data_IF_793121913824
#
_entry.id   IF_793121913824
#
_cell.length_a   1.000
_cell.length_b   1.000
_cell.length_c   1.000
_cell.angle_alpha   90.00
_cell.angle_beta   90.00
_cell.angle_gamma   90.00
#
_symmetry.space_group_name_H-M   'P 1'
#
loop_
_entity.id
_entity.type
_entity.pdbx_description
1 polymer ?
#
# COMPACT_ATOMS: atom_id res chain seq x y z
N UNK A 1 -9.72 13.98 -15.11
CA UNK A 1 -9.36 12.99 -15.96
C UNK A 1 -9.16 11.32 -15.46
N UNK A 2 -9.55 10.55 -15.65
CA UNK A 2 -8.75 9.39 -15.16
C UNK A 2 -7.95 8.86 -15.75
N UNK A 3 -7.35 7.65 -15.02
CA UNK A 3 -5.79 6.86 -15.40
C UNK A 3 -5.65 6.80 -16.60
N UNK A 4 -6.86 6.25 -17.45
CA UNK A 4 -6.97 5.75 -19.06
C UNK A 4 -6.55 7.35 -19.71
N UNK A 5 -7.08 8.39 -19.60
CA UNK A 5 -7.14 9.30 -19.89
C UNK A 5 -5.25 9.86 -20.13
N UNK A 6 -4.84 10.12 -18.80
CA UNK A 6 -3.51 9.83 -18.36
C UNK A 6 -2.84 9.60 -19.73
N UNK A 7 -2.94 8.14 -19.84
CA UNK A 7 -2.27 7.47 -20.34
C UNK A 7 -1.85 7.34 -21.45
N UNK A 8 -3.37 7.59 -22.17
CA UNK A 8 -3.59 8.09 -23.73
C UNK A 8 -2.98 9.43 -23.93
N UNK A 9 -2.93 10.43 -23.27
CA UNK A 9 -2.28 11.60 -23.33
C UNK A 9 -0.77 11.40 -23.49
N UNK A 10 -0.43 10.85 -22.85
CA UNK A 10 1.28 10.45 -22.91
C UNK A 10 1.63 9.72 -23.83
N UNK A 11 0.42 9.46 -24.94
CA UNK A 11 1.07 8.26 -26.27
C UNK A 11 0.87 6.72 -25.50
N UNK A 12 0.60 6.08 -24.82
CA UNK A 12 0.68 4.93 -24.26
C UNK A 12 -0.73 4.17 -25.28
N UNK A 13 0.00 3.13 -25.78
CA UNK A 13 -1.32 2.19 -26.86
C UNK A 13 -0.70 0.66 -26.94
N UNK A 14 -1.09 0.24 -28.40
CA UNK A 14 -0.58 -1.10 -28.01
C UNK A 14 0.46 -1.52 -28.67
N UNK A 15 0.90 -2.57 -27.82
CA UNK A 15 2.56 -3.23 -27.82
C UNK A 15 3.67 -2.56 -26.49
N UNK A 16 2.93 -1.15 -26.21
CA UNK A 16 3.37 -0.56 -25.02
C UNK A 16 3.60 -1.42 -23.35
N UNK A 17 4.41 -1.58 -22.88
CA UNK A 17 4.87 -2.25 -21.50
C UNK A 17 5.03 -1.04 -20.57
N UNK A 18 3.34 -1.09 -19.49
CA UNK A 18 3.85 0.03 -18.13
C UNK A 18 3.85 -0.97 -17.08
N UNK A 19 4.55 -0.41 -16.32
CA UNK A 19 5.10 -0.73 -14.87
C UNK A 19 4.13 0.08 -13.62
N UNK A 20 2.99 -1.14 -13.05
CA UNK A 20 1.97 -0.68 -12.20
C UNK A 20 2.57 -1.73 -10.51
N UNK A 21 2.08 -1.10 -9.53
CA UNK A 21 2.03 -1.69 -8.81
C UNK A 21 0.92 -2.94 -8.81
N UNK A 22 1.52 -3.69 -8.04
CA UNK A 22 0.72 -5.46 -7.73
C UNK A 22 -0.16 -4.99 -6.87
N UNK A 23 0.43 -4.32 -5.20
CA UNK A 23 -0.25 -4.15 -4.19
C UNK A 23 -1.39 -3.07 -4.25
N UNK A 24 -2.98 -3.73 -4.26
CA UNK A 24 -4.06 -2.79 -4.42
C UNK A 24 -4.40 -2.00 -5.92
N UNK A 25 -5.01 -1.35 -6.14
CA UNK A 25 -5.63 -0.71 -6.89
C UNK A 25 -5.62 -1.20 -8.58
N UNK A 26 -6.58 -2.60 -8.40
CA UNK A 26 -6.72 -2.96 -9.82
C UNK A 26 -6.85 -2.22 -10.92
N UNK A 27 -7.59 -1.23 -10.47
CA UNK A 27 -8.16 -0.06 -11.53
C UNK A 27 -6.97 0.83 -12.40
N UNK A 28 -6.32 0.86 -11.65
CA UNK A 28 -4.59 1.19 -12.43
C UNK A 28 -4.01 0.11 -13.63
N UNK A 29 -3.76 -1.59 -13.51
CA UNK A 29 -3.47 -2.11 -14.41
C UNK A 29 -4.83 -2.40 -15.22
N UNK A 30 -6.07 -1.89 -14.97
CA UNK A 30 -6.88 -2.17 -16.08
C UNK A 30 -6.80 -1.03 -17.02
N UNK A 31 -6.29 0.04 -16.20
CA UNK A 31 -6.50 1.30 -17.13
C UNK A 31 -5.30 1.65 -18.00
N UNK A 32 -4.25 0.34 -17.80
CA UNK A 32 -3.50 0.19 -18.81
C UNK A 32 -3.76 -0.71 -19.58
N UNK A 33 -4.59 -2.01 -19.71
CA UNK A 33 -5.05 -2.59 -20.64
C UNK A 33 -6.40 -2.03 -21.41
N UNK A 34 -7.33 -1.09 -20.95
CA UNK A 34 -7.71 -0.38 -21.49
C UNK A 34 -7.10 0.93 -22.38
N UNK A 35 -5.90 1.28 -21.96
CA UNK A 35 -5.15 2.37 -23.10
C UNK A 35 -4.86 1.35 -24.05
N UNK A 36 -4.77 -0.02 -23.71
CA UNK A 36 -4.00 -0.92 -24.99
C UNK A 36 -2.87 -1.56 -24.68
N UNK A 37 -2.35 -1.13 -23.83
CA UNK A 37 -1.21 -1.84 -23.75
C UNK A 37 -1.07 -3.15 -22.48
N UNK A 38 0.27 -3.23 -21.99
CA UNK A 38 0.17 -4.28 -21.50
C UNK A 38 1.02 -4.15 -19.58
N UNK A 39 0.23 -4.07 -18.54
CA UNK A 39 0.47 -4.05 -17.08
C UNK A 39 1.62 -5.03 -16.47
N UNK A 40 2.59 -4.31 -16.40
CA UNK A 40 4.21 -5.12 -15.47
C UNK A 40 3.85 -4.74 -14.10
N UNK A 41 4.08 -5.85 -13.54
CA UNK A 41 4.05 -5.78 -11.76
C UNK A 41 5.11 -6.01 -11.74
N UNK A 42 5.75 -4.39 -10.70
CA UNK A 42 6.80 -4.56 -9.89
C UNK A 42 6.29 -4.42 -8.24
N UNK A 43 7.61 -4.67 -7.61
CA UNK A 43 6.99 -4.77 -6.26
C UNK A 43 7.45 -3.62 -5.09
N UNK A 44 7.06 -3.76 -4.30
CA UNK A 44 6.74 -2.45 -2.94
C UNK A 44 7.92 -2.29 -1.95
N UNK A 45 8.11 -1.37 -1.92
CA UNK A 45 8.76 -1.38 -0.84
C UNK A 45 8.67 -1.33 0.33
N UNK A 46 8.81 -2.10 1.25
CA UNK A 46 8.32 -2.84 2.45
C UNK A 46 7.77 -1.81 3.56
N UNK A 47 7.98 -0.38 3.89
CA UNK A 47 7.94 0.67 4.99
C UNK A 47 7.23 1.48 3.91
N UNK A 48 6.84 1.42 2.63
CA UNK A 48 6.08 2.87 2.18
C UNK A 48 4.49 2.24 1.47
N UNK A 49 5.20 1.25 1.05
CA UNK A 49 4.16 0.29 0.61
C UNK A 49 3.98 0.53 -1.30
N UNK A 50 4.60 1.62 -1.67
CA UNK A 50 4.38 2.45 -2.76
C UNK A 50 5.66 1.43 -3.36
N UNK A 51 5.20 1.80 -5.00
CA UNK A 51 6.07 1.18 -5.63
C UNK A 51 7.89 1.06 -5.43
N UNK A 52 8.50 0.45 -5.37
CA UNK A 52 9.84 0.40 -5.40
C UNK A 52 10.54 0.31 -6.60
N UNK A 53 11.98 1.40 -6.45
CA UNK A 53 12.51 2.19 -7.78
C UNK A 53 13.09 1.06 -8.47
N UNK A 54 13.89 0.59 -7.35
CA UNK A 54 14.71 -0.74 -7.68
C UNK A 54 14.05 -1.45 -8.58
N UNK A 55 12.82 -1.52 -8.09
CA UNK A 55 11.79 -3.03 -8.91
C UNK A 55 11.58 -2.56 -9.76
N UNK A 56 10.94 -1.04 -10.23
CA UNK A 56 10.47 -0.81 -11.50
C UNK A 56 12.07 -1.01 -12.48
N UNK A 57 12.92 -0.42 -12.07
CA UNK A 57 14.14 -0.31 -12.81
C UNK A 57 14.71 -2.12 -13.46
N UNK A 58 14.14 -3.55 -12.07
CA UNK A 58 14.32 -4.54 -12.96
C UNK A 58 13.11 -5.21 -13.90
N UNK A 59 12.18 -4.28 -13.83
CA UNK A 59 10.88 -4.35 -14.70
C UNK A 59 10.90 -4.02 -16.17
N UNK A 60 12.13 -2.86 -16.53
CA UNK A 60 12.38 -2.59 -17.89
C UNK A 60 12.61 -3.27 -18.60
N UNK A 61 11.89 -3.03 -20.18
CA UNK A 61 12.36 -3.59 -20.74
C UNK A 61 12.29 -2.63 -22.02
N UNK A 62 12.41 -2.94 -23.44
CA UNK A 62 12.54 -2.05 -24.53
C UNK A 62 11.36 -1.89 -24.69
N UNK A 63 10.40 -2.55 -24.08
CA UNK A 63 9.10 -2.11 -24.48
C UNK A 63 8.36 -1.32 -23.77
N UNK A 64 8.93 -1.16 -22.42
CA UNK A 64 8.75 0.03 -21.10
C UNK A 64 8.40 1.16 -21.41
N UNK A 65 7.49 2.09 -21.68
CA UNK A 65 7.04 3.51 -21.84
C UNK A 65 6.55 4.42 -20.38
N UNK A 66 6.61 3.65 -19.85
CA UNK A 66 6.24 4.51 -18.77
C UNK A 66 5.61 3.43 -16.81
N UNK A 67 6.03 4.10 -16.18
CA UNK A 67 5.39 3.97 -14.85
C UNK A 67 4.22 4.80 -13.73
N UNK A 68 3.03 4.16 -13.50
CA UNK A 68 2.12 4.03 -12.89
C UNK A 68 2.42 4.47 -11.29
N UNK A 69 2.69 5.14 -10.52
CA UNK A 69 3.21 5.13 -9.16
C UNK A 69 1.78 5.02 -8.55
N UNK A 70 1.41 4.76 -7.55
CA UNK A 70 0.35 4.99 -6.58
C UNK A 70 1.06 5.68 -5.52
N UNK A 71 0.61 6.51 -4.63
CA UNK A 71 0.84 7.17 -3.40
C UNK A 71 -0.24 5.52 -2.27
N UNK A 72 0.56 5.33 -1.55
CA UNK A 72 -0.44 4.73 -0.46
C UNK A 72 -0.67 5.02 0.61
N UNK A 73 -1.71 4.62 1.45
CA UNK A 73 -2.24 5.09 2.66
C UNK A 73 -2.19 6.41 3.42
N UNK A 74 -1.97 7.59 2.68
CA UNK A 74 -1.28 9.12 2.73
C UNK A 74 -0.17 8.92 2.73
N UNK A 75 0.96 8.40 2.38
CA UNK A 75 2.38 8.34 1.93
C UNK A 75 2.42 8.36 0.56
N UNK A 76 3.58 9.50 0.04
CA UNK A 76 4.30 9.94 -1.24
C UNK A 76 5.04 8.22 -1.22
N UNK A 77 5.22 7.98 -2.83
CA UNK A 77 6.45 7.19 -3.26
C UNK A 77 7.59 8.03 -3.58
N UNK A 78 8.77 7.40 -3.43
CA UNK A 78 9.99 7.86 -3.62
C UNK A 78 9.76 8.43 -5.18
N UNK A 79 9.33 9.59 -5.17
CA UNK A 79 9.20 10.32 -6.54
C UNK A 79 10.47 10.75 -7.11
N UNK A 80 11.46 10.96 -6.36
CA UNK A 80 12.96 11.33 -6.72
C UNK A 80 13.58 10.04 -7.10
N UNK A 81 13.61 9.24 -6.81
CA UNK A 81 14.36 8.04 -6.99
C UNK A 81 13.21 7.29 -8.35
N UNK A 82 11.99 7.03 -8.55
CA UNK A 82 11.20 7.09 -9.75
C UNK A 82 11.64 8.12 -11.02
N UNK A 83 11.54 9.21 -10.62
CA UNK A 83 11.93 10.01 -11.75
C UNK A 83 13.59 9.85 -12.03
N UNK A 84 14.55 9.28 -11.42
CA UNK A 84 15.69 9.16 -11.53
C UNK A 84 15.73 7.68 -12.45
N UNK A 85 15.26 6.79 -12.41
CA UNK A 85 14.74 5.91 -13.18
C UNK A 85 13.96 5.97 -14.50
N UNK A 86 13.06 6.83 -14.35
CA UNK A 86 12.49 7.30 -15.96
C UNK A 86 13.30 8.09 -16.82
N UNK A 87 14.18 9.01 -15.72
CA UNK A 87 15.28 9.66 -17.18
C UNK A 87 16.26 8.97 -17.55
N UNK A 88 17.11 8.14 -16.72
CA UNK A 88 17.75 7.11 -17.24
C UNK A 88 17.34 5.78 -18.06
N UNK A 89 16.22 5.90 -18.32
CA UNK A 89 15.45 4.91 -18.93
C UNK A 89 14.45 4.88 -19.67
N UNK A 90 14.27 6.87 -20.27
CA UNK A 90 13.48 7.50 -21.23
C UNK A 90 11.65 7.10 -20.69
N UNK A 91 11.42 6.82 -19.68
CA UNK A 91 9.96 6.20 -18.80
C UNK A 91 9.61 7.49 -18.46
N UNK A 92 8.16 7.88 -18.74
CA UNK A 92 7.12 8.70 -18.01
C UNK A 92 6.61 8.10 -16.66
N UNK A 93 7.13 8.71 -15.96
CA UNK A 93 6.42 8.53 -14.39
C UNK A 93 5.08 9.43 -14.47
N UNK A 94 4.15 8.65 -13.99
CA UNK A 94 2.47 9.03 -13.84
C UNK A 94 2.41 8.80 -12.35
N UNK A 95 1.92 10.19 -11.53
CA UNK A 95 2.09 10.10 -10.56
C UNK A 95 -0.11 9.93 -10.20
N UNK A 96 -0.57 8.93 -9.66
CA UNK A 96 -1.62 9.07 -8.66
C UNK A 96 -1.94 8.91 -7.19
N UNK A 97 -2.64 9.44 -6.33
CA UNK A 97 -3.26 9.48 -4.94
C UNK A 97 -4.30 8.17 -4.89
N UNK A 98 -4.42 8.12 -3.60
CA UNK A 98 -5.61 7.41 -2.60
C UNK A 98 -6.72 8.17 -2.39
N UNK A 99 -7.68 8.70 -3.28
CA UNK A 99 -8.77 9.93 -3.01
C UNK A 99 -8.01 11.09 -1.90
N UNK A 100 -8.90 11.90 -1.82
CA UNK A 100 -8.58 13.26 -1.55
C UNK A 100 -9.11 13.29 0.09
N UNK A 101 -8.43 13.49 1.17
CA UNK A 101 -8.99 13.62 2.26
C UNK A 101 -9.29 15.18 2.92
N UNK A 102 -10.33 15.24 3.44
CA UNK A 102 -10.34 16.73 3.75
C UNK A 102 -9.61 17.31 5.07
N UNK A 103 -8.59 18.52 4.20
CA UNK A 103 -7.36 19.13 4.99
C UNK A 103 -7.71 19.01 6.15
N UNK A 104 -8.97 19.64 6.59
CA UNK A 104 -9.35 19.50 8.51
C UNK A 104 -8.91 18.42 9.19
N UNK A 105 -9.03 17.23 8.40
CA UNK A 105 -8.80 15.79 9.56
C UNK A 105 -7.43 15.63 9.79
N UNK A 106 -6.74 16.38 8.96
CA UNK A 106 -5.22 16.13 8.90
C UNK A 106 -4.36 16.03 10.35
N UNK A 107 -4.34 17.26 10.79
CA UNK A 107 -3.92 17.47 12.11
C UNK A 107 -4.82 16.57 13.11
N UNK A 108 -5.85 16.15 13.21
CA UNK A 108 -5.80 14.73 14.25
C UNK A 108 -5.43 13.47 13.94
N UNK A 109 -5.62 13.14 12.40
CA UNK A 109 -5.17 11.77 12.32
C UNK A 109 -4.14 12.08 12.28
N UNK A 110 -2.89 12.51 11.97
CA UNK A 110 -1.40 12.64 12.68
C UNK A 110 -1.61 12.43 13.86
N UNK A 111 -2.37 13.32 15.25
CA UNK A 111 -1.62 13.30 16.15
C UNK A 111 -1.89 12.08 16.57
N UNK A 112 -3.73 11.42 16.57
CA UNK A 112 -3.62 9.93 16.47
C UNK A 112 -2.51 8.85 16.16
N UNK A 113 -1.98 9.12 14.69
CA UNK A 113 -1.04 8.02 14.47
C UNK A 113 0.02 8.24 15.40
N UNK A 114 0.86 9.14 15.75
CA UNK A 114 1.66 9.33 16.74
C UNK A 114 1.08 8.95 17.83
N UNK A 115 0.07 8.89 18.66
CA UNK A 115 -0.15 8.46 19.73
C UNK A 115 0.08 6.70 19.40
N UNK A 116 -0.56 6.34 18.20
CA UNK A 116 -0.59 4.49 18.26
C UNK A 116 0.76 4.19 17.98
N UNK A 117 1.38 5.25 17.16
CA UNK A 117 2.73 4.49 17.09
C UNK A 117 3.55 4.68 18.21
N UNK A 118 3.61 5.67 18.67
CA UNK A 118 4.07 5.57 20.69
C UNK A 118 3.71 4.70 21.37
N UNK A 119 2.55 3.80 21.17
CA UNK A 119 2.02 3.04 22.38
C UNK A 119 2.09 2.03 21.66
N UNK A 120 1.79 1.26 20.67
CA UNK A 120 1.81 0.54 20.16
C UNK A 120 3.25 -0.48 20.06
N UNK A 121 2.53 -2.13 21.10
CA UNK A 121 4.40 -2.85 20.45
C UNK A 121 3.57 -4.45 20.04
N UNK A 122 2.47 -4.48 20.29
CA UNK A 122 2.48 -5.76 19.76
C UNK A 122 1.77 -5.72 18.30
N UNK A 123 2.18 -4.55 17.35
CA UNK A 123 2.22 -4.93 15.97
C UNK A 123 3.40 -3.87 15.53
N UNK A 124 3.57 -4.43 14.14
CA UNK A 124 4.80 -3.26 13.80
C UNK A 124 3.72 -1.94 13.02
N UNK A 125 4.37 -1.05 13.50
CA UNK A 125 3.94 0.62 13.29
C UNK A 125 4.36 0.96 11.93
N UNK A 126 3.56 1.57 10.76
CA UNK A 126 4.37 2.71 9.90
C UNK A 126 5.49 3.31 10.68
N UNK A 127 6.34 3.33 9.40
CA UNK A 127 8.10 4.19 10.08
C UNK A 127 8.01 5.66 9.00
N UNK A 128 8.44 6.23 9.65
CA UNK A 128 8.28 7.85 9.23
C UNK A 128 6.84 8.56 9.58
N UNK A 129 6.92 9.91 9.76
CA UNK A 129 5.57 10.93 9.96
C UNK A 129 5.75 11.82 8.96
N UNK A 130 6.94 11.92 8.65
CA UNK A 130 7.16 13.11 7.61
C UNK A 130 5.89 13.02 6.06
N UNK A 131 5.49 14.11 6.12
CA UNK A 131 4.48 14.00 4.66
C UNK A 131 3.50 13.36 4.66
N UNK A 132 3.41 11.97 5.65
CA UNK A 132 2.31 11.43 5.87
C UNK A 132 1.00 11.58 6.11
N UNK A 133 -0.10 11.81 5.59
CA UNK A 133 -1.75 12.17 5.82
C UNK A 133 -2.43 11.25 6.78
N UNK A 134 -2.02 10.00 6.26
CA UNK A 134 -2.68 8.96 7.44
C UNK A 134 -4.17 8.36 6.97
N UNK A 135 -4.20 8.32 6.01
CA UNK A 135 -5.62 8.10 5.10
C UNK A 135 -6.10 6.50 5.82
N UNK A 136 -5.14 5.72 5.95
CA UNK A 136 -5.16 4.54 6.66
C UNK A 136 -3.97 4.18 7.64
N UNK A 137 -4.14 3.92 9.16
CA UNK A 137 -3.02 3.38 9.29
C UNK A 137 -2.56 2.38 9.78
N UNK A 138 -2.14 1.78 8.59
CA UNK A 138 -1.56 0.28 8.35
C UNK A 138 -0.50 -0.49 9.26
N UNK A 139 -0.81 -1.36 9.58
CA UNK A 139 0.33 -2.31 10.66
C UNK A 139 0.86 -3.24 9.98
N UNK A 140 1.50 -3.84 10.53
CA UNK A 140 1.83 -5.33 10.59
C UNK A 140 1.69 -6.09 11.54
N UNK A 141 0.79 -7.47 11.00
CA UNK A 141 0.99 -8.23 12.14
C UNK A 141 1.83 -8.87 12.34
N UNK A 142 2.45 -9.08 13.53
CA UNK A 142 3.59 -10.35 13.78
C UNK A 142 2.80 -11.45 14.01
N UNK A 143 4.11 -12.40 13.23
CA UNK A 143 3.68 -14.12 13.17
C UNK A 143 4.02 -14.40 11.19
N UNK A 144 3.62 -15.55 11.04
CA UNK A 144 3.98 -15.68 10.10
C UNK A 144 2.50 -15.35 8.78
N UNK A 145 2.50 -14.53 8.52
CA UNK A 145 1.55 -14.08 7.48
C UNK A 145 0.14 -14.48 8.31
N UNK A 146 -0.53 -14.72 7.11
CA UNK A 146 -1.56 -15.66 6.79
C UNK A 146 -1.43 -17.08 7.86
N UNK A 147 -2.52 -17.86 8.37
CA UNK A 147 -3.65 -17.31 8.71
C UNK A 147 -3.56 -16.47 10.18
N UNK A 148 -2.43 -15.85 10.47
CA UNK A 148 -1.99 -15.11 11.97
C UNK A 148 -2.74 -13.74 12.13
N UNK A 149 -2.53 -13.01 11.05
CA UNK A 149 -3.45 -11.81 10.54
C UNK A 149 -4.44 -11.85 10.58
N UNK A 150 -5.23 -13.31 10.04
CA UNK A 150 -6.51 -13.12 9.96
C UNK A 150 -7.17 -13.36 11.31
N UNK A 151 -6.60 -14.13 12.08
CA UNK A 151 -7.11 -14.91 13.44
C UNK A 151 -6.86 -13.58 14.47
N UNK A 152 -5.81 -12.69 14.21
CA UNK A 152 -5.44 -11.13 15.19
C UNK A 152 -6.97 -9.99 14.56
N UNK A 153 -6.82 -10.19 13.43
CA UNK A 153 -8.13 -9.20 12.96
C UNK A 153 -9.13 -9.69 13.25
N UNK A 154 -9.74 -11.03 13.35
CA UNK A 154 -11.34 -11.12 14.03
C UNK A 154 -10.95 -11.56 15.69
N UNK A 155 -10.34 -11.34 16.30
CA UNK A 155 -9.70 -11.21 17.71
C UNK A 155 -9.99 -9.59 18.36
N UNK A 156 -9.42 -8.89 17.30
CA UNK A 156 -9.38 -7.10 17.47
C UNK A 156 -11.41 -6.74 17.40
N UNK A 157 -11.56 -7.42 15.98
CA UNK A 157 -13.38 -7.14 15.78
C UNK A 157 -14.06 -7.70 16.68
N UNK A 158 -13.62 -8.72 17.36
CA UNK A 158 -14.11 -9.20 18.84
C UNK A 158 -14.84 -8.52 20.08
N UNK A 159 -13.45 -7.39 19.93
CA UNK A 159 -13.66 -6.48 21.21
C UNK A 159 -14.25 -5.44 20.71
N UNK A 160 -14.68 -5.13 19.37
CA UNK A 160 -15.53 -4.37 19.32
C UNK A 160 -14.82 -2.90 18.44
N UNK A 161 -13.38 -3.45 18.19
CA UNK A 161 -12.46 -2.59 17.27
C UNK A 161 -12.43 -2.66 15.74
N UNK A 162 -13.57 -1.52 15.12
CA UNK A 162 -13.33 -1.75 13.59
C UNK A 162 -11.87 -2.34 13.31
N UNK A 163 -11.58 -2.93 12.12
CA UNK A 163 -10.54 -3.12 11.54
C UNK A 163 -10.56 -3.50 10.13
N UNK A 164 -9.40 -3.15 9.26
CA UNK A 164 -9.82 -3.87 7.73
C UNK A 164 -8.55 -4.38 6.94
N UNK A 165 -8.60 -5.15 6.23
CA UNK A 165 -7.63 -5.96 5.26
C UNK A 165 -7.43 -5.24 4.39
N UNK A 166 -6.54 -3.84 4.32
CA UNK A 166 -5.93 -3.22 3.23
C UNK A 166 -6.20 -3.52 1.54
N UNK A 167 -5.30 -4.70 1.24
CA UNK A 167 -5.19 -5.66 0.68
C UNK A 167 -5.42 -7.22 0.36
N UNK A 168 -6.58 -7.58 0.17
CA UNK A 168 -6.48 -9.19 0.18
C UNK A 168 -5.73 -10.04 -0.85
N UNK A 169 -6.09 -9.47 -2.13
CA UNK A 169 -5.50 -10.42 -3.13
C UNK A 169 -4.06 -9.25 -3.63
N UNK A 170 -3.02 -9.81 -4.14
CA UNK A 170 -2.43 -8.76 -4.95
C UNK A 170 -3.12 -9.05 -6.47
N UNK A 171 -2.84 -7.64 -6.72
CA UNK A 171 -3.56 -7.56 -8.21
C UNK A 171 -2.60 -8.71 -9.10
N UNK A 172 -1.28 -8.74 -9.13
CA UNK A 172 -1.02 -9.97 -10.13
C UNK A 172 -1.52 -11.35 -9.77
N UNK A 173 -2.06 -11.76 -8.83
CA UNK A 173 -2.83 -12.84 -8.77
C UNK A 173 -4.38 -12.81 -8.92
N UNK A 174 -4.58 -12.07 -9.11
CA UNK A 174 -6.19 -11.97 -9.26
C UNK A 174 -6.87 -12.10 -10.65
N UNK A 175 -7.77 -13.20 -10.82
CA UNK A 175 -8.60 -13.25 -11.97
C UNK A 175 -8.27 -12.22 -13.56
N UNK A 176 -7.67 -12.55 -14.19
CA UNK A 176 -7.43 -11.15 -15.74
C UNK A 176 -6.16 -11.01 -15.44
N UNK A 177 -5.40 -10.77 -13.90
CA UNK A 177 -4.11 -10.04 -13.94
C UNK A 177 -3.09 -11.20 -13.61
N UNK A 178 -3.38 -12.13 -13.57
CA UNK A 178 -2.68 -13.34 -13.35
C UNK A 178 -1.17 -13.31 -14.09
N UNK A 179 -0.02 -13.34 -13.24
CA UNK A 179 1.54 -13.07 -13.80
C UNK A 179 2.17 -13.90 -12.74
N UNK A 180 2.81 -14.85 -13.34
CA UNK A 180 4.44 -15.41 -12.89
C UNK A 180 5.32 -14.66 -12.51
N UNK A 181 5.30 -14.05 -11.85
CA UNK A 181 5.89 -12.79 -11.00
C UNK A 181 6.93 -13.45 -9.86
N UNK A 182 7.60 -13.13 -9.11
CA UNK A 182 8.36 -12.90 -8.18
C UNK A 182 8.21 -11.30 -7.14
N UNK A 183 7.59 -11.45 -6.42
CA UNK A 183 6.91 -9.81 -5.88
C UNK A 183 6.94 -9.77 -4.19
N UNK A 184 7.80 -10.67 -3.63
CA UNK A 184 7.99 -11.61 -2.37
C UNK A 184 7.48 -9.84 -1.48
N UNK A 185 7.32 -8.59 -1.61
CA UNK A 185 7.04 -7.58 -0.58
C UNK A 185 6.04 -7.42 -0.85
N UNK A 186 5.13 -7.34 -1.81
CA UNK A 186 3.47 -7.51 -2.21
C UNK A 186 3.46 -8.68 -1.44
N UNK A 187 3.93 -9.66 -1.41
CA UNK A 187 3.28 -11.07 -1.20
C UNK A 187 3.10 -11.02 0.58
N UNK A 188 4.10 -10.57 0.91
CA UNK A 188 4.15 -10.05 2.33
C UNK A 188 3.11 -9.67 3.26
N UNK A 189 3.21 -8.15 2.07
CA UNK A 189 2.28 -7.03 2.84
C UNK A 189 0.95 -7.66 2.91
N UNK A 190 0.28 -8.68 1.61
CA UNK A 190 -1.02 -8.83 1.35
C UNK A 190 -1.41 -9.59 3.02
N UNK A 191 -0.32 -10.46 3.06
CA UNK A 191 -0.32 -11.53 4.19
C UNK A 191 -0.20 -10.73 5.68
N UNK A 192 0.41 -9.36 6.16
CA UNK A 192 0.77 -9.29 7.13
C UNK A 192 -0.17 -8.16 7.53
N UNK A 193 -0.59 -7.09 6.30
CA UNK A 193 -0.84 -5.60 6.53
C UNK A 193 -2.30 -5.72 7.34
N UNK A 194 -2.63 -4.85 8.70
CA UNK A 194 -4.04 -4.64 8.80
C UNK A 194 -4.06 -3.02 8.79
N UNK A 195 -5.16 -2.48 8.66
CA UNK A 195 -5.71 -0.95 8.59
C UNK A 195 -6.69 -0.87 10.34
N UNK A 196 -5.92 -0.11 10.54
CA UNK A 196 -6.75 -0.16 12.09
C UNK A 196 -7.08 1.32 12.18
N UNK A 197 -8.11 1.63 12.75
CA UNK A 197 -8.99 2.99 13.09
C UNK A 197 -8.30 3.83 12.87
N UNK A 198 -8.13 5.21 12.63
CA UNK A 198 -7.82 6.30 12.84
C UNK A 198 -8.67 7.66 12.53
N UNK A 199 -9.45 7.65 11.59
CA UNK A 199 -10.45 8.52 11.60
C UNK A 199 -12.14 8.72 12.16
N UNK A 200 -12.41 9.62 12.31
CA UNK A 200 -14.25 9.80 12.99
C UNK A 200 -13.75 10.45 13.90
N UNK A 201 -14.60 10.84 15.09
CA UNK A 201 -14.68 11.18 16.63
C UNK A 201 -14.29 10.01 17.68
N UNK A 202 -12.92 8.68 17.38
CA UNK A 202 -12.85 8.63 18.13
C UNK A 202 -12.16 9.17 19.27
N UNK A 203 -12.73 8.95 20.32
CA UNK A 203 -12.53 9.17 21.77
C UNK A 203 -11.18 8.55 22.05
N UNK A 204 -10.42 9.18 23.00
CA UNK A 204 -9.17 8.43 23.89
C UNK A 204 -9.44 7.64 24.34
N UNK A 205 -10.71 7.15 25.24
CA UNK A 205 -11.05 5.74 25.38
C UNK A 205 -10.25 4.93 24.42
N UNK A 206 -11.32 4.55 23.06
CA UNK A 206 -11.43 4.07 22.44
C UNK A 206 -10.13 4.05 21.56
N UNK A 207 -9.18 4.91 21.73
CA UNK A 207 -7.89 4.52 21.38
C UNK A 207 -6.88 4.09 21.76
N UNK A 208 -7.15 4.36 23.73
CA UNK A 208 -6.92 3.61 24.73
C UNK A 208 -7.00 1.81 24.49
N UNK A 209 -8.47 1.93 24.23
CA UNK A 209 -8.91 0.27 23.93
C UNK A 209 -7.92 -0.47 23.06
N UNK A 210 -8.20 0.55 21.95
CA UNK A 210 -7.30 -0.40 20.43
C UNK A 210 -5.77 -0.82 20.76
N UNK A 211 -5.04 0.20 21.60
CA UNK A 211 -3.68 -0.02 21.86
C UNK A 211 -3.86 -1.47 22.98
N UNK A 212 -4.43 -1.60 24.44
CA UNK A 212 -4.29 -2.39 24.70
C UNK A 212 -4.78 -3.96 24.15
N UNK A 213 -5.66 -3.72 23.14
CA UNK A 213 -6.64 -5.49 22.58
C UNK A 213 -4.91 -5.85 22.19
N UNK A 214 -4.26 -4.76 21.00
CA UNK A 214 -3.51 -4.74 19.95
C UNK A 214 -2.07 -5.20 20.40
N UNK A 215 -1.44 -4.54 21.85
CA UNK A 215 -0.87 -5.19 22.71
C UNK A 215 -0.77 -6.81 23.15
N UNK A 216 -1.83 -6.88 24.13
CA UNK A 216 -2.21 -8.18 24.27
C UNK A 216 -2.22 -9.23 23.70
N UNK A 217 -2.88 -9.20 21.98
CA UNK A 217 -3.08 -10.43 20.98
C UNK A 217 -1.47 -10.51 20.43
N UNK A 218 -0.60 -9.24 20.24
CA UNK A 218 1.00 -9.23 19.76
C UNK A 218 1.29 -9.95 20.70
N UNK A 219 1.40 -9.82 22.09
CA UNK A 219 2.57 -10.68 22.80
C UNK A 219 1.86 -12.24 22.20
N UNK A 220 0.35 -12.82 21.87
CA UNK A 220 0.53 -14.25 21.76
C UNK A 220 0.75 -15.06 20.05
N UNK A 221 1.41 -14.19 19.39
CA UNK A 221 1.76 -14.16 17.86
C UNK A 221 3.06 -13.63 17.91
N UNK A 222 4.06 -14.10 18.44
CA UNK A 222 5.68 -13.88 18.90
C UNK A 222 6.26 -15.21 17.81
N UNK A 223 7.15 -14.70 16.65
CA UNK A 223 7.32 -16.50 16.05
C UNK A 223 8.08 -17.20 16.80
N UNK A 224 8.01 -18.66 16.51
CA UNK A 224 8.24 -19.55 17.18
C UNK A 224 9.82 -19.64 16.69
N UNK A 225 10.75 -19.23 17.21
CA UNK A 225 12.30 -19.78 17.27
C UNK A 225 12.09 -21.13 17.26
#
# INVERSE_FOLDING_TARGET
MGTVGMLRAAGVGAGDEVVVPAFGNPEVAQAVSLAGAVPVFADIDPATYCLDAAAVEAAVTSRTVAAVVVHRFGRSADIAALRQVGQRHGLLVLEQGESETPYSELGERRRRAAYLSAKLKGVRTPEGCDGHTFQQYVVRVPGNGRPDRDAFARAVRAKGIACGVPVKTPVHRMPGFRRDVCLPETERAADETLALPIGGEMSRRELQKLVSVCNALGGLLQPAF
#
